data_IF_594457753924
#
_entry.id   IF_594457753924
#
_cell.length_a   1.000
_cell.length_b   1.000
_cell.length_c   1.000
_cell.angle_alpha   90.00
_cell.angle_beta   90.00
_cell.angle_gamma   90.00
#
_symmetry.space_group_name_H-M   'P 1'
#
loop_
_entity.id
_entity.type
_entity.pdbx_description
1 polymer ?
#
# COMPACT_ATOMS: atom_id res chain seq x y z
N UNK A 1 -10.36 -17.83 25.03
CA UNK A 1 -11.04 -16.32 24.44
C UNK A 1 -10.10 -14.90 24.31
N UNK A 2 -10.07 -14.45 25.41
CA UNK A 2 -9.23 -13.74 25.83
C UNK A 2 -7.24 -13.24 25.05
N UNK A 3 -7.08 -14.23 25.28
CA UNK A 3 -5.94 -14.43 24.40
C UNK A 3 -6.18 -13.94 22.73
N UNK A 4 -6.75 -14.55 22.42
CA UNK A 4 -6.60 -14.49 20.90
C UNK A 4 -7.31 -13.14 20.47
N UNK A 5 -8.30 -12.69 21.64
CA UNK A 5 -8.36 -10.93 21.17
C UNK A 5 -7.45 -10.15 21.42
N UNK A 6 -6.92 -10.28 22.76
CA UNK A 6 -5.56 -9.56 22.57
C UNK A 6 -4.51 -9.62 21.73
N UNK A 7 -4.30 -10.79 20.88
CA UNK A 7 -3.40 -11.19 19.77
C UNK A 7 -3.97 -9.93 18.66
N UNK A 8 -5.15 -10.73 18.34
CA UNK A 8 -5.93 -9.78 17.62
C UNK A 8 -5.71 -8.27 16.85
N UNK A 9 -5.72 -7.34 18.46
CA UNK A 9 -5.85 -6.24 18.81
C UNK A 9 -4.45 -5.87 18.81
N UNK A 10 -3.23 -6.71 19.21
CA UNK A 10 -2.17 -6.42 18.91
C UNK A 10 -1.47 -6.28 17.23
N UNK A 11 -1.88 -7.35 17.02
CA UNK A 11 -1.62 -7.79 15.48
C UNK A 11 -2.09 -6.38 14.13
N UNK A 12 -3.23 -5.39 15.05
CA UNK A 12 -3.90 -4.73 14.40
C UNK A 12 -3.35 -2.84 14.55
N UNK A 13 -2.79 -2.94 16.24
CA UNK A 13 -2.09 -2.22 16.20
C UNK A 13 -0.96 -1.92 15.65
N UNK A 14 -0.28 -3.07 15.69
CA UNK A 14 1.38 -2.89 15.00
C UNK A 14 1.23 -2.94 13.53
N UNK A 15 0.08 -3.48 12.09
CA UNK A 15 -0.06 -2.99 10.82
C UNK A 15 -0.32 -1.55 10.87
N UNK A 16 -1.41 -1.35 11.75
CA UNK A 16 -2.48 -0.11 11.43
C UNK A 16 -1.68 1.24 12.32
N UNK A 17 -1.00 1.26 13.46
CA UNK A 17 -0.13 1.94 13.90
C UNK A 17 0.76 2.37 13.59
N UNK A 18 0.95 3.73 14.85
CA UNK A 18 2.49 4.39 14.44
C UNK A 18 3.57 3.79 13.59
N UNK A 19 3.60 2.66 13.61
CA UNK A 19 5.12 1.86 12.89
C UNK A 19 4.62 2.00 11.57
N UNK A 20 3.64 1.21 11.40
CA UNK A 20 3.42 0.94 9.98
C UNK A 20 3.30 2.92 9.30
N UNK A 21 2.86 3.81 9.66
CA UNK A 21 3.31 5.03 9.44
C UNK A 21 4.36 6.02 9.52
N UNK A 22 5.24 5.02 10.25
CA UNK A 22 6.41 5.94 10.36
C UNK A 22 7.31 5.83 8.73
N UNK A 23 7.55 4.78 8.70
CA UNK A 23 7.42 4.08 7.47
C UNK A 23 7.50 5.21 6.16
N UNK A 24 6.07 5.52 5.86
CA UNK A 24 5.74 6.23 4.82
C UNK A 24 6.27 7.60 5.08
N UNK A 25 5.67 8.27 6.40
CA UNK A 25 6.38 9.65 6.99
C UNK A 25 7.68 9.47 6.61
N UNK A 26 8.61 8.43 6.72
CA UNK A 26 10.37 8.93 6.89
C UNK A 26 10.38 9.08 4.78
N UNK A 27 9.78 8.22 4.26
CA UNK A 27 9.96 8.41 2.74
C UNK A 27 9.22 9.84 2.09
N UNK A 28 8.14 10.16 2.70
CA UNK A 28 7.79 11.25 2.33
C UNK A 28 8.39 12.77 3.12
N UNK A 29 9.13 12.66 3.83
CA UNK A 29 10.22 13.38 4.83
C UNK A 29 11.51 13.88 3.56
N UNK A 30 11.72 12.74 3.29
CA UNK A 30 12.82 12.86 2.71
C UNK A 30 13.23 13.23 0.86
N UNK A 31 12.15 12.97 0.17
CA UNK A 31 11.19 13.18 -0.27
C UNK A 31 11.22 14.46 -0.78
N UNK A 32 10.46 14.99 0.50
CA UNK A 32 9.91 16.51 0.56
C UNK A 32 11.88 17.44 0.47
N UNK A 33 12.41 16.60 1.73
CA UNK A 33 13.77 16.84 1.13
C UNK A 33 14.59 17.38 0.28
N UNK A 34 14.75 16.40 -0.35
CA UNK A 34 15.44 16.30 -1.54
C UNK A 34 14.77 17.48 -2.96
N UNK A 35 13.44 17.38 -2.71
CA UNK A 35 12.61 17.74 -3.94
C UNK A 35 12.98 19.53 -3.35
N UNK A 36 12.91 20.08 -2.05
CA UNK A 36 12.33 21.37 -1.23
C UNK A 36 14.27 22.15 -1.65
N UNK A 37 15.30 21.02 -1.00
CA UNK A 37 16.96 21.76 -1.26
C UNK A 37 17.63 21.42 -2.13
N UNK A 38 17.49 20.61 -2.73
CA UNK A 38 18.33 20.36 -3.87
C UNK A 38 17.50 20.22 -5.46
N UNK A 39 16.39 20.87 -5.21
CA UNK A 39 15.83 20.84 -6.32
C UNK A 39 15.36 19.50 -7.66
N UNK A 40 15.46 18.58 -6.93
CA UNK A 40 15.25 17.00 -7.12
C UNK A 40 13.45 16.85 -7.99
N UNK A 41 13.97 16.32 -8.92
CA UNK A 41 12.19 15.43 -9.38
C UNK A 41 11.36 14.57 -8.10
N UNK A 42 10.18 14.98 -7.93
CA UNK A 42 9.34 14.04 -6.99
C UNK A 42 9.37 12.86 -6.86
N UNK A 43 10.93 11.90 -7.64
CA UNK A 43 10.62 10.53 -7.58
C UNK A 43 11.35 9.72 -6.65
N UNK A 44 11.32 8.53 -6.56
CA UNK A 44 11.53 7.26 -5.39
C UNK A 44 13.49 7.98 -5.61
N UNK A 45 13.87 7.67 -7.42
CA UNK A 45 15.40 8.13 -7.38
C UNK A 45 15.95 8.70 -6.45
N UNK A 46 14.91 10.38 -6.53
CA UNK A 46 15.75 11.00 -5.49
C UNK A 46 16.21 10.59 -3.73
N UNK A 47 15.15 9.95 -3.07
CA UNK A 47 15.58 9.43 -2.21
C UNK A 47 16.85 8.55 -2.23
N UNK A 48 17.57 8.58 -2.91
CA UNK A 48 18.75 7.58 -3.13
C UNK A 48 19.63 8.68 -3.28
N UNK A 49 19.45 9.67 -3.79
CA UNK A 49 21.05 10.83 -4.50
C UNK A 49 21.42 11.30 -3.28
N UNK A 50 21.69 11.08 -1.79
CA UNK A 50 22.77 10.99 -0.96
C UNK A 50 23.31 10.03 -1.04
N UNK A 51 22.71 8.55 -1.68
CA UNK A 51 23.97 7.73 -1.24
C UNK A 51 24.59 7.74 -2.29
N UNK A 52 24.12 7.70 -3.85
CA UNK A 52 24.45 7.54 -5.16
C UNK A 52 24.94 8.81 -6.21
N UNK A 53 24.58 9.70 -5.73
CA UNK A 53 24.56 10.77 -6.06
C UNK A 53 24.25 11.14 -7.66
N UNK A 54 24.78 11.87 -8.56
CA UNK A 54 24.46 11.95 -10.02
C UNK A 54 24.50 11.07 -10.79
N UNK A 55 24.85 9.24 -10.15
CA UNK A 55 24.39 8.40 -10.70
C UNK A 55 22.55 8.02 -11.15
N UNK A 56 21.88 8.97 -10.30
CA UNK A 56 20.46 8.86 -9.56
C UNK A 56 19.67 9.26 -11.34
N UNK A 57 20.62 10.11 -12.19
CA UNK A 57 20.08 10.58 -13.99
C UNK A 57 20.61 9.95 -15.22
N UNK A 58 21.24 8.49 -14.68
CA UNK A 58 21.52 7.31 -15.48
C UNK A 58 20.35 5.95 -15.04
N UNK A 59 20.56 4.81 -15.92
CA UNK A 59 20.20 3.68 -15.69
C UNK A 59 19.73 3.31 -14.54
N UNK A 60 20.57 3.37 -13.55
CA UNK A 60 20.40 2.99 -12.36
C UNK A 60 19.05 4.00 -11.24
N UNK A 61 19.16 5.14 -11.43
CA UNK A 61 18.00 5.89 -11.24
C UNK A 61 16.73 5.80 -11.98
N UNK A 62 16.69 4.78 -13.13
CA UNK A 62 15.53 4.73 -13.88
C UNK A 62 15.28 3.13 -13.30
N UNK A 63 15.76 1.89 -13.28
CA UNK A 63 15.55 1.12 -12.81
C UNK A 63 14.73 1.50 -11.08
N UNK A 64 15.56 2.05 -10.09
CA UNK A 64 14.92 2.44 -9.11
C UNK A 64 13.44 2.98 -9.27
N UNK A 65 13.16 3.76 -10.26
CA UNK A 65 11.92 4.58 -10.53
C UNK A 65 11.03 3.05 -10.93
N UNK A 66 11.02 2.09 -11.86
CA UNK A 66 10.58 1.49 -12.53
C UNK A 66 10.73 0.24 -11.11
N UNK A 67 11.16 -0.17 -10.51
CA UNK A 67 11.00 -1.44 -9.30
C UNK A 67 9.96 -0.53 -8.71
N UNK A 68 10.22 0.78 -7.81
CA UNK A 68 9.32 1.49 -7.33
C UNK A 68 7.54 1.29 -7.83
N UNK A 69 7.41 2.05 -8.67
CA UNK A 69 6.11 1.74 -9.30
C UNK A 69 5.93 0.30 -10.01
N UNK A 70 6.40 -0.93 -9.85
CA UNK A 70 6.25 -2.09 -10.01
C UNK A 70 5.44 -2.72 -8.55
N UNK A 71 5.90 -2.57 -7.57
CA UNK A 71 6.16 -2.64 -6.26
C UNK A 71 5.00 -2.17 -5.86
N UNK A 72 4.77 -0.67 -5.79
CA UNK A 72 3.66 0.27 -6.17
C UNK A 72 2.21 -0.59 -6.09
N UNK A 73 1.92 -0.75 -7.83
CA UNK A 73 1.37 -1.62 -8.39
C UNK A 73 0.98 -2.99 -7.82
N UNK A 74 1.34 -3.71 -7.53
CA UNK A 74 1.43 -4.96 -6.70
C UNK A 74 1.14 -4.72 -5.17
N UNK A 75 1.34 -3.61 -4.63
CA UNK A 75 0.58 -3.15 -3.27
C UNK A 75 -0.22 -3.08 -3.44
N UNK A 76 -1.06 -2.28 -4.36
CA UNK A 76 -2.32 -1.63 -4.53
C UNK A 76 -3.34 -2.53 -4.93
N UNK A 77 -2.72 -3.48 -5.80
CA UNK A 77 -3.86 -4.61 -6.36
C UNK A 77 -4.14 -5.87 -5.52
N UNK A 78 -3.09 -6.14 -4.55
CA UNK A 78 -2.91 -6.59 -3.22
C UNK A 78 -4.14 -6.49 -2.35
N UNK A 79 -3.86 -5.17 -2.19
CA UNK A 79 -5.03 -4.18 -1.01
C UNK A 79 -6.33 -4.51 -1.37
N UNK A 80 -5.97 -3.99 -2.71
CA UNK A 80 -7.42 -3.91 -3.62
C UNK A 80 -8.26 -5.12 -3.10
N UNK A 81 -7.52 -6.33 -3.65
CA UNK A 81 -8.18 -7.68 -3.23
C UNK A 81 -8.78 -8.23 -2.00
N UNK A 82 -7.83 -7.52 -0.83
CA UNK A 82 -7.40 -8.26 0.42
C UNK A 82 -8.95 -7.60 0.59
N UNK A 83 -9.23 -6.19 0.46
CA UNK A 83 -10.45 -5.18 0.62
C UNK A 83 -11.56 -5.49 0.19
N UNK A 84 -11.85 -6.09 -1.12
CA UNK A 84 -12.96 -6.63 -1.37
C UNK A 84 -13.43 -8.23 -0.66
N UNK A 85 -12.60 -9.19 -0.64
CA UNK A 85 -12.37 -10.05 0.49
C UNK A 85 -13.33 -9.91 1.69
N UNK A 86 -12.64 -9.06 2.50
CA UNK A 86 -13.21 -8.03 3.69
C UNK A 86 -15.00 -8.10 3.28
N UNK A 87 -15.12 -7.03 2.34
CA UNK A 87 -16.37 -6.45 2.40
C UNK A 87 -17.33 -7.51 2.14
N UNK A 88 -17.28 -8.68 1.69
CA UNK A 88 -17.82 -9.75 1.16
C UNK A 88 -18.12 -10.70 2.41
N UNK A 89 -16.98 -11.22 3.22
CA UNK A 89 -16.49 -11.50 4.22
C UNK A 89 -17.88 -11.00 5.65
N UNK A 90 -17.81 -9.59 4.98
CA UNK A 90 -18.83 -8.97 6.33
C UNK A 90 -19.99 -8.79 5.73
N UNK A 91 -20.39 -9.17 4.55
CA UNK A 91 -22.25 -9.24 3.86
C UNK A 91 -22.43 -10.54 4.07
N UNK A 92 -21.48 -11.82 3.89
CA UNK A 92 -21.80 -12.79 4.81
C UNK A 92 -22.22 -13.13 5.81
N UNK A 93 -21.57 -12.49 6.86
CA UNK A 93 -22.13 -12.27 8.20
C UNK A 93 -23.63 -11.44 8.62
N UNK A 94 -23.90 -10.64 7.41
CA UNK A 94 -25.31 -9.98 7.47
C UNK A 94 -25.97 -10.92 7.05
N UNK A 95 -25.81 -11.62 5.62
CA UNK A 95 -26.74 -12.33 5.02
C UNK A 95 -26.27 -13.80 4.36
N UNK A 96 -26.30 -14.90 5.26
CA UNK A 96 -25.75 -15.84 4.80
C UNK A 96 -25.84 -16.73 3.49
N UNK A 97 -26.61 -16.42 2.73
CA UNK A 97 -27.28 -16.38 0.92
C UNK A 97 -25.87 -16.29 0.52
N UNK A 98 -25.15 -15.46 0.86
CA UNK A 98 -23.73 -14.84 -0.30
C UNK A 98 -22.78 -15.95 -0.37
N UNK A 99 -22.40 -15.98 -0.95
CA UNK A 99 -21.68 -17.38 -0.87
C UNK A 99 -20.62 -16.69 -1.23
N UNK A 100 -19.27 -16.05 0.25
CA UNK A 100 -18.17 -15.39 -0.10
C UNK A 100 -17.15 -15.73 -0.96
N UNK A 101 -16.86 -17.63 -1.92
CA UNK A 101 -15.96 -17.48 -2.86
C UNK A 101 -16.80 -17.53 -4.03
N UNK A 102 -17.89 -16.65 -4.29
CA UNK A 102 -18.18 -16.64 -5.99
C UNK A 102 -17.47 -15.47 -6.61
N UNK A 103 -16.98 -15.58 -7.12
CA UNK A 103 -16.03 -15.19 -8.27
C UNK A 103 -16.69 -13.77 -8.94
N UNK A 104 -17.55 -14.15 -9.16
CA UNK A 104 -18.77 -12.92 -9.56
C UNK A 104 -18.85 -11.79 -8.54
N UNK A 105 -19.09 -12.56 -7.65
CA UNK A 105 -19.73 -11.14 -7.06
C UNK A 105 -18.43 -10.56 -6.18
N UNK A 106 -17.62 -11.34 -6.17
CA UNK A 106 -15.91 -10.58 -5.70
C UNK A 106 -15.56 -9.45 -6.97
N UNK A 107 -15.82 -10.09 -8.34
CA UNK A 107 -15.27 -8.90 -8.95
C UNK A 107 -16.78 -7.58 -8.98
N UNK A 108 -17.29 -8.02 -9.04
CA UNK A 108 -18.33 -6.93 -9.07
C UNK A 108 -18.50 -5.80 -7.81
N UNK A 109 -18.28 -6.42 -6.52
CA UNK A 109 -17.54 -5.43 -5.71
C UNK A 109 -16.26 -5.20 -5.42
N UNK A 110 -15.22 -5.72 -6.64
CA UNK A 110 -14.21 -4.58 -6.92
C UNK A 110 -14.73 -3.62 -7.51
N UNK A 111 -15.26 -3.32 -8.34
CA UNK A 111 -15.43 -2.61 -10.01
C UNK A 111 -16.52 -2.06 -9.20
N UNK A 112 -17.73 -2.15 -8.33
CA UNK A 112 -18.08 -0.96 -7.71
C UNK A 112 -17.41 -0.48 -6.85
N UNK A 113 -16.53 -1.19 -6.15
CA UNK A 113 -15.23 -0.03 -5.24
C UNK A 113 -14.78 0.80 -5.45
N UNK A 114 -14.51 0.77 -7.50
CA UNK A 114 -12.95 0.74 -7.93
C UNK A 114 -13.89 2.59 -8.50
N UNK A 115 -15.25 2.39 -8.79
CA UNK A 115 -15.97 3.68 -9.16
C UNK A 115 -16.61 4.84 -8.45
N UNK A 116 -16.15 3.79 -6.90
CA UNK A 116 -17.09 5.10 -5.89
C UNK A 116 -15.26 6.09 -5.95
N UNK A 117 -13.92 5.78 -5.50
CA UNK A 117 -12.99 6.46 -5.97
C UNK A 117 -12.15 6.85 -7.06
#
# INVERSE_FOLDING_TARGET
MKTKTLLAINITLFHWGLHGWIVYCLVGLVLALMSHREGLPMTMKSCFYPLIGDRIFGWMGDLIDVVSIMTTMFGVCTSLGLGARQLISGFHLLNSDIDPNNLYFQVYSLHSYVDII
#
